data_IF_757647661270
#
_entry.id   IF_757647661270
#
_cell.length_a   1.000
_cell.length_b   1.000
_cell.length_c   1.000
_cell.angle_alpha   90.00
_cell.angle_beta   90.00
_cell.angle_gamma   90.00
#
_symmetry.space_group_name_H-M   'P 1'
#
loop_
_entity.id
_entity.type
_entity.pdbx_description
1 polymer ?
#
# COMPACT_ATOMS: atom_id res chain seq x y z
N UNK A 1 0.18 -11.18 12.90
CA UNK A 1 -0.76 -9.52 13.33
C UNK A 1 0.29 -8.00 12.84
N UNK A 2 0.50 -7.56 12.10
CA UNK A 2 0.89 -6.38 11.21
C UNK A 2 0.10 -5.58 12.20
N UNK A 3 0.74 -4.72 13.57
CA UNK A 3 -0.56 -4.12 14.06
C UNK A 3 0.13 -2.52 13.83
N UNK A 4 -0.13 -1.98 13.02
CA UNK A 4 0.71 -0.61 12.47
C UNK A 4 0.64 -0.71 11.28
N UNK A 5 -0.08 0.57 10.55
CA UNK A 5 -0.83 0.88 9.29
C UNK A 5 0.36 0.45 7.90
N UNK A 6 0.40 -0.30 6.98
CA UNK A 6 1.43 0.37 6.25
C UNK A 6 1.41 1.16 5.16
N UNK A 7 2.69 2.13 5.01
CA UNK A 7 2.62 3.32 4.16
C UNK A 7 3.95 2.71 3.13
N UNK A 8 2.63 2.93 1.72
CA UNK A 8 3.85 2.83 0.80
C UNK A 8 3.90 4.40 -0.09
N UNK A 9 5.44 4.36 -0.15
CA UNK A 9 5.81 5.62 -1.02
C UNK A 9 6.22 5.59 -2.27
N UNK A 10 5.83 6.47 -3.05
CA UNK A 10 5.87 6.84 -4.33
C UNK A 10 6.91 7.47 -4.77
N UNK A 11 7.64 7.49 -6.38
CA UNK A 11 8.46 7.64 -6.63
C UNK A 11 8.28 9.40 -6.63
N UNK A 12 6.76 9.55 -6.97
CA UNK A 12 6.51 11.31 -6.90
C UNK A 12 6.63 11.89 -5.47
N UNK A 13 7.03 11.56 -4.33
CA UNK A 13 7.12 11.89 -3.38
C UNK A 13 5.32 11.60 -2.56
N UNK A 14 4.44 11.37 -3.46
CA UNK A 14 3.27 10.84 -3.02
C UNK A 14 3.60 9.40 -1.98
N UNK A 15 1.96 9.08 -1.35
CA UNK A 15 1.75 8.09 -0.07
C UNK A 15 0.72 7.42 -0.04
N UNK A 16 0.69 6.28 0.17
CA UNK A 16 -0.40 5.22 0.20
C UNK A 16 -0.42 4.91 1.85
N UNK A 17 -1.51 5.06 2.70
CA UNK A 17 -1.60 4.84 3.55
C UNK A 17 -2.97 3.64 4.10
N UNK A 18 -2.25 2.64 4.38
CA UNK A 18 -3.24 1.32 4.43
C UNK A 18 -3.65 1.34 6.29
N UNK A 19 -4.79 1.75 6.28
CA UNK A 19 -5.97 1.72 7.75
C UNK A 19 -6.60 0.80 7.95
N UNK A 20 -7.07 -0.12 8.89
CA UNK A 20 -7.90 -0.72 9.49
C UNK A 20 -9.05 0.14 9.80
N UNK A 21 -10.44 -0.53 9.17
CA UNK A 21 -12.01 0.03 9.18
C UNK A 21 -12.46 -1.05 9.90
N UNK A 22 -12.56 -1.46 10.76
CA UNK A 22 -13.18 -2.99 11.30
C UNK A 22 -13.06 -3.89 10.81
N UNK A 23 -13.93 -4.12 9.74
CA UNK A 23 -12.98 -6.06 9.33
C UNK A 23 -12.82 -5.19 7.66
N UNK A 24 -12.77 -4.15 7.29
CA UNK A 24 -12.31 -3.71 6.02
C UNK A 24 -11.06 -2.63 6.25
N UNK A 25 -10.48 -1.83 5.16
CA UNK A 25 -9.32 -0.78 5.14
C UNK A 25 -9.44 -0.43 4.60
N UNK A 26 -9.46 0.93 5.06
CA UNK A 26 -9.20 2.42 3.93
C UNK A 26 -7.49 2.73 3.90
N UNK A 27 -7.61 2.45 2.49
CA UNK A 27 -6.02 3.49 1.80
C UNK A 27 -6.62 4.89 1.55
N UNK A 28 -5.88 5.31 2.37
CA UNK A 28 -5.67 6.91 1.81
C UNK A 28 -4.64 7.22 0.75
N UNK A 29 -4.55 7.80 -0.25
CA UNK A 29 -4.23 8.65 -1.24
C UNK A 29 -3.76 9.57 -1.11
N UNK A 30 -2.31 9.86 -0.88
CA UNK A 30 -2.19 11.05 -0.64
C UNK A 30 -1.37 12.02 -1.28
N UNK A 31 -1.04 13.05 -1.98
CA UNK A 31 0.07 13.33 -3.04
C UNK A 31 0.98 14.08 -1.80
N UNK A 32 2.45 14.38 -2.61
CA UNK A 32 3.76 14.50 -1.91
C UNK A 32 3.44 15.88 -1.05
N UNK A 33 2.29 16.55 -1.46
CA UNK A 33 2.17 17.84 -0.71
C UNK A 33 1.21 17.59 1.51
N UNK A 34 1.35 16.00 1.23
CA UNK A 34 0.61 15.43 2.14
C UNK A 34 -1.20 15.86 2.33
N UNK A 35 -1.75 15.63 1.32
CA UNK A 35 -3.43 15.89 0.99
C UNK A 35 -4.03 14.98 0.82
N UNK A 36 -4.60 14.44 1.33
CA UNK A 36 -5.37 13.29 0.99
C UNK A 36 -6.42 13.48 -0.69
N UNK A 37 -5.84 12.85 -1.38
CA UNK A 37 -6.64 12.72 -2.95
C UNK A 37 -7.42 11.75 -3.35
N UNK A 38 -7.56 10.65 -2.52
CA UNK A 38 -8.43 9.85 -2.64
C UNK A 38 -8.75 8.95 -1.58
N UNK A 39 -9.54 7.92 -1.47
CA UNK A 39 -9.58 7.20 0.10
C UNK A 39 -10.28 6.24 -0.90
N UNK A 40 -9.95 5.03 -1.05
CA UNK A 40 -10.53 3.68 -1.39
C UNK A 40 -10.70 2.84 -0.36
N UNK A 41 -11.94 1.75 -0.26
CA UNK A 41 -12.18 0.51 0.84
C UNK A 41 -11.87 -0.57 0.11
N UNK A 42 -11.26 -1.68 0.78
CA UNK A 42 -10.49 -2.93 0.46
C UNK A 42 -11.74 -3.57 1.44
N UNK A 43 -12.06 -4.72 1.12
CA UNK A 43 -11.64 -5.87 2.42
C UNK A 43 -10.47 -6.55 2.60
N UNK A 44 -10.14 -7.87 3.48
CA UNK A 44 -9.01 -8.31 3.73
C UNK A 44 -8.42 -9.14 2.14
N UNK A 45 -9.15 -9.89 1.44
CA UNK A 45 -8.87 -10.95 0.25
C UNK A 45 -8.45 -9.71 -0.91
N UNK A 46 -8.91 -8.43 -1.20
CA UNK A 46 -8.46 -7.19 -1.68
C UNK A 46 -6.75 -6.79 -1.67
N UNK A 47 -7.00 -6.57 -0.30
CA UNK A 47 -5.47 -6.27 0.43
C UNK A 47 -4.67 -6.81 0.34
N UNK A 48 -5.04 -8.19 0.34
CA UNK A 48 -3.65 -9.69 0.55
C UNK A 48 -3.45 -9.37 -1.27
N UNK A 49 -4.38 -9.21 -1.94
CA UNK A 49 -4.24 -9.32 -3.32
C UNK A 49 -3.55 -8.38 -3.83
N UNK A 50 -2.98 -7.33 -3.03
CA UNK A 50 -2.72 -6.06 -3.67
C UNK A 50 -0.74 -6.32 -2.96
N UNK A 51 -0.76 -6.91 -2.08
CA UNK A 51 0.12 -7.02 -1.45
C UNK A 51 1.13 -8.16 -2.02
N UNK A 52 0.49 -9.52 -2.80
CA UNK A 52 1.11 -10.14 -3.82
C UNK A 52 1.32 -9.59 -4.84
N UNK A 53 0.60 -8.68 -5.26
CA UNK A 53 1.46 -7.84 -6.73
C UNK A 53 2.21 -6.95 -6.19
N UNK A 54 2.68 -6.44 -5.40
CA UNK A 54 3.79 -5.65 -4.88
C UNK A 54 5.40 -6.51 -4.52
N UNK A 55 4.83 -7.35 -3.84
CA UNK A 55 5.38 -8.83 -3.44
C UNK A 55 6.32 -9.40 -4.34
N UNK A 56 5.99 -9.79 -5.91
CA UNK A 56 5.67 -10.12 -7.22
C UNK A 56 6.86 -9.08 -7.90
N UNK A 57 6.39 -8.05 -7.97
CA UNK A 57 6.78 -6.87 -8.33
C UNK A 57 8.72 -6.46 -7.76
N UNK A 58 9.24 -6.77 -6.41
CA UNK A 58 10.10 -6.42 -6.13
C UNK A 58 11.21 -7.55 -5.70
N UNK A 59 10.93 -8.69 -6.74
CA UNK A 59 12.06 -10.11 -7.50
C UNK A 59 12.45 -9.14 -8.63
N UNK A 60 13.69 -8.39 -8.19
CA UNK A 60 15.18 -7.93 -8.58
C UNK A 60 15.54 -9.37 -8.97
N UNK A 61 15.83 -10.36 -10.33
CA UNK A 61 16.91 -10.93 -10.34
C UNK A 61 18.34 -10.38 -10.37
N UNK A 62 18.67 -10.54 -9.15
CA UNK A 62 20.59 -10.29 -9.48
C UNK A 62 20.68 -11.28 -9.73
N UNK A 63 20.66 -11.93 -10.95
CA UNK A 63 21.80 -13.00 -11.31
C UNK A 63 22.83 -12.48 -11.47
N UNK A 64 24.00 -13.22 -10.90
CA UNK A 64 25.10 -12.77 -10.43
C UNK A 64 25.74 -12.39 -11.44
N UNK A 65 26.53 -11.46 -11.89
CA UNK A 65 27.77 -11.32 -12.67
C UNK A 65 29.17 -10.89 -12.03
#
# INVERSE_FOLDING_TARGET
MINGGTTIHTADGSTVNVTPRGLEYDLHVRNARGETVATVVMNQDDLDALYEELDAHTTVEWEAA
#
